data_IF_172353839626
#
_entry.id   IF_172353839626
#
_cell.length_a   1.000
_cell.length_b   1.000
_cell.length_c   1.000
_cell.angle_alpha   90.00
_cell.angle_beta   90.00
_cell.angle_gamma   90.00
#
_symmetry.space_group_name_H-M   'P 1'
#
loop_
_entity.id
_entity.type
_entity.pdbx_description
1 polymer ?
#
# COMPACT_ATOMS: atom_id res chain seq x y z
N UNK A 1 16.12 5.23 -1.10
CA UNK A 1 14.74 4.71 0.05
C UNK A 1 13.07 5.17 -0.22
N UNK A 2 12.33 4.69 0.18
CA UNK A 2 11.27 4.75 0.14
C UNK A 2 10.80 5.42 1.28
N UNK A 3 9.90 6.45 1.11
CA UNK A 3 9.60 7.40 2.49
C UNK A 3 8.11 7.38 2.22
N UNK A 4 7.32 6.87 3.16
CA UNK A 4 5.62 7.00 3.35
C UNK A 4 5.47 8.09 4.43
N UNK A 5 4.29 9.36 3.32
CA UNK A 5 3.46 10.16 4.34
C UNK A 5 2.30 9.47 4.50
N UNK A 6 1.98 9.60 5.79
CA UNK A 6 0.29 8.23 5.80
C UNK A 6 1.25 6.96 5.99
N UNK A 7 2.42 6.40 6.66
CA UNK A 7 2.66 5.44 6.51
C UNK A 7 1.55 4.41 7.32
N UNK A 8 1.02 4.73 8.52
CA UNK A 8 -0.16 4.28 9.45
C UNK A 8 -1.29 3.52 8.83
N UNK A 9 -1.80 4.37 7.28
CA UNK A 9 -2.94 4.03 6.70
C UNK A 9 -2.83 2.38 6.00
N UNK A 10 -4.05 1.21 6.23
CA UNK A 10 -3.78 0.45 6.08
C UNK A 10 -3.35 -0.24 4.78
N UNK A 11 -3.34 0.47 3.85
CA UNK A 11 -2.99 0.00 2.22
C UNK A 11 -1.38 0.52 2.09
N UNK A 12 -1.16 1.65 3.10
CA UNK A 12 0.44 2.00 3.04
C UNK A 12 1.41 1.31 4.04
N UNK A 13 0.68 1.12 5.10
CA UNK A 13 1.14 -0.11 5.89
C UNK A 13 1.85 -1.39 5.20
N UNK A 14 1.21 -1.64 4.44
CA UNK A 14 0.66 -3.00 3.87
C UNK A 14 1.96 -2.78 3.09
N UNK A 15 1.89 -2.08 1.74
CA UNK A 15 2.82 -1.58 0.92
C UNK A 15 4.20 -1.40 1.66
N UNK A 16 4.32 -0.89 2.32
CA UNK A 16 5.60 -0.68 3.51
C UNK A 16 6.24 -1.65 3.35
N UNK A 17 5.42 -2.79 4.50
CA UNK A 17 6.06 -4.22 4.46
C UNK A 17 6.44 -4.74 3.38
N UNK A 18 5.81 -4.87 2.23
CA UNK A 18 6.40 -5.38 1.15
C UNK A 18 7.58 -4.97 0.72
N UNK A 19 7.66 -3.39 0.52
CA UNK A 19 8.81 -2.98 0.16
C UNK A 19 10.36 -3.25 0.87
N UNK A 20 9.94 -3.59 2.19
CA UNK A 20 10.96 -3.72 3.40
C UNK A 20 11.49 -5.42 2.80
N UNK A 21 10.15 -6.49 2.85
CA UNK A 21 10.27 -7.74 2.59
C UNK A 21 11.38 -7.71 1.34
N UNK A 22 11.38 -7.06 0.03
CA UNK A 22 12.14 -6.93 -1.01
C UNK A 22 13.21 -6.42 -0.65
N UNK A 23 13.89 -5.76 0.12
CA UNK A 23 15.25 -5.18 0.68
C UNK A 23 15.22 -3.84 0.26
N UNK A 24 14.41 -3.13 0.11
CA UNK A 24 14.60 -1.77 0.15
C UNK A 24 14.66 -1.01 1.46
N UNK A 25 15.30 0.08 1.72
CA UNK A 25 15.01 0.83 2.71
C UNK A 25 14.06 1.49 2.78
N UNK A 26 12.93 1.59 3.61
CA UNK A 26 11.92 2.09 4.16
C UNK A 26 11.52 2.84 5.53
N UNK A 27 11.07 4.04 5.51
CA UNK A 27 10.96 4.70 6.56
C UNK A 27 9.30 5.37 6.35
N UNK A 28 8.47 6.22 7.16
CA UNK A 28 7.80 7.20 7.09
C UNK A 28 7.47 7.87 7.95
N UNK A 29 5.93 8.54 7.79
CA UNK A 29 5.70 9.48 9.13
C UNK A 29 3.91 9.13 9.30
N UNK A 30 3.53 9.80 9.88
CA UNK A 30 2.50 9.55 10.60
C UNK A 30 1.89 10.61 12.04
N UNK A 31 0.56 10.57 12.60
CA UNK A 31 0.28 11.38 13.61
C UNK A 31 0.99 10.67 14.65
N UNK A 32 0.86 10.99 15.67
CA UNK A 32 1.64 10.91 16.63
C UNK A 32 1.10 9.47 17.60
N UNK A 33 -0.19 9.33 17.37
CA UNK A 33 -1.72 8.30 18.16
C UNK A 33 -0.92 7.24 17.55
N UNK A 34 -0.75 5.90 18.37
CA UNK A 34 -1.04 5.01 18.03
C UNK A 34 -1.75 3.96 17.47
N UNK A 35 -1.66 3.49 16.04
CA UNK A 35 -2.70 2.97 15.81
C UNK A 35 -1.97 1.15 15.01
N UNK A 36 -2.81 0.27 15.60
CA UNK A 36 -2.58 -0.80 15.75
C UNK A 36 -1.56 -1.62 14.15
N UNK A 37 -2.18 -1.03 13.19
CA UNK A 37 -1.09 -1.01 11.86
C UNK A 37 0.39 -1.02 12.23
N UNK A 38 0.23 -0.18 13.27
CA UNK A 38 2.08 -0.01 12.83
C UNK A 38 2.68 -1.09 13.71
N UNK A 39 1.98 -1.97 14.46
CA UNK A 39 3.08 -3.31 15.22
C UNK A 39 3.77 -3.95 13.92
N UNK A 40 2.88 -4.26 12.49
CA UNK A 40 3.54 -5.04 11.86
C UNK A 40 4.91 -3.88 11.16
N UNK A 41 4.82 -2.66 11.23
CA UNK A 41 5.71 -2.13 10.79
C UNK A 41 7.27 -1.99 11.92
N UNK A 42 6.47 -2.00 12.86
CA UNK A 42 7.80 -1.88 14.00
C UNK A 42 8.46 -3.46 14.28
N UNK A 43 7.80 -4.51 14.02
CA UNK A 43 8.52 -5.90 13.95
C UNK A 43 9.35 -5.65 12.88
N UNK A 44 9.30 -4.79 11.48
CA UNK A 44 10.36 -5.05 10.91
C UNK A 44 11.41 -4.03 11.06
N UNK A 45 11.61 -3.35 12.42
CA UNK A 45 12.10 -1.98 12.31
C UNK A 45 12.11 -1.10 11.27
N UNK A 46 11.01 -0.80 10.73
CA UNK A 46 10.63 0.65 10.01
C UNK A 46 10.92 1.68 10.33
N UNK A 47 11.50 2.33 10.80
CA UNK A 47 11.65 3.74 11.49
C UNK A 47 9.97 4.83 11.15
N UNK A 48 9.36 4.86 12.25
CA UNK A 48 7.89 5.87 11.97
C UNK A 48 8.60 7.11 12.60
N UNK A 49 7.91 8.21 12.12
CA UNK A 49 8.37 9.94 12.26
C UNK A 49 7.42 10.98 12.42
N UNK A 50 7.20 11.71 13.72
CA UNK A 50 6.25 12.46 13.30
C UNK A 50 6.63 13.51 11.94
N UNK A 51 5.30 14.10 11.70
CA UNK A 51 5.29 14.84 10.17
C UNK A 51 6.20 16.14 10.59
N UNK A 52 7.64 15.96 9.84
CA UNK A 52 8.06 17.58 9.84
C UNK A 52 8.70 17.39 8.22
N UNK A 53 8.71 18.43 7.66
CA UNK A 53 9.30 18.95 6.33
C UNK A 53 10.83 18.53 6.06
N UNK A 54 11.11 18.96 7.36
CA UNK A 54 12.67 18.37 7.75
C UNK A 54 13.39 16.42 7.61
N UNK A 55 12.31 15.45 7.77
CA UNK A 55 12.10 14.70 6.97
C UNK A 55 12.43 14.00 5.74
N UNK A 56 11.98 14.83 4.27
CA UNK A 56 12.17 14.91 2.89
C UNK A 56 13.48 15.59 2.94
N UNK A 57 13.94 14.14 2.01
CA UNK A 57 15.54 14.71 1.81
C UNK A 57 15.58 14.34 0.53
N UNK A 58 16.68 14.50 -0.28
CA UNK A 58 17.12 14.47 -2.02
C UNK A 58 17.35 12.63 -2.24
N UNK A 59 16.84 12.59 -3.46
CA UNK A 59 16.79 11.56 -3.92
C UNK A 59 16.06 10.23 -3.18
N UNK A 60 14.84 10.65 -2.37
CA UNK A 60 13.75 9.89 -2.13
C UNK A 60 12.77 9.59 -3.04
N UNK A 61 12.42 8.65 -2.94
CA UNK A 61 10.96 7.57 -3.22
C UNK A 61 9.94 8.39 -2.86
N UNK A 62 8.98 9.03 -2.77
CA UNK A 62 8.14 9.47 -1.42
C UNK A 62 6.63 9.46 -2.01
N UNK A 63 6.06 8.49 -1.37
CA UNK A 63 4.72 7.52 -1.11
C UNK A 63 3.91 8.40 -0.46
N UNK A 64 2.75 9.09 -1.29
CA UNK A 64 1.80 10.05 -0.39
C UNK A 64 0.31 9.31 -0.71
N UNK A 65 -0.02 9.21 0.90
CA UNK A 65 -1.44 8.60 1.19
C UNK A 65 -2.28 9.37 0.98
N UNK A 66 -3.46 8.70 0.06
CA UNK A 66 -4.65 9.19 -0.09
C UNK A 66 -5.40 9.96 0.98
N UNK A 67 -5.31 9.86 2.04
CA UNK A 67 -5.91 11.49 3.24
C UNK A 67 -4.72 12.79 2.92
N UNK A 68 -3.80 12.94 2.43
CA UNK A 68 -2.83 14.04 2.35
C UNK A 68 -2.71 14.94 1.31
N UNK A 69 -2.70 16.15 1.21
CA UNK A 69 -2.23 17.26 -0.13
C UNK A 69 -1.42 17.71 0.46
N UNK A 70 -1.22 19.13 -0.37
CA UNK A 70 0.03 19.88 -0.07
C UNK A 70 -0.05 20.65 1.22
N UNK A 71 -1.69 20.84 2.25
CA UNK A 71 -1.20 21.32 3.52
C UNK A 71 -0.98 20.62 4.60
N UNK A 72 -0.18 19.10 4.34
CA UNK A 72 0.71 18.61 4.95
C UNK A 72 1.88 19.01 4.52
N UNK A 73 2.52 19.53 5.18
CA UNK A 73 4.56 20.18 5.48
C UNK A 73 5.34 19.27 4.79
N UNK A 74 4.90 17.47 4.97
CA UNK A 74 5.91 16.98 4.30
C UNK A 74 5.92 16.76 2.48
N UNK A 75 4.00 16.69 2.52
CA UNK A 75 3.86 16.71 0.99
C UNK A 75 4.44 17.93 0.33
N UNK A 76 4.42 19.28 1.02
CA UNK A 76 4.59 20.09 0.28
C UNK A 76 5.45 20.39 0.22
N UNK A 77 7.19 20.29 0.87
CA UNK A 77 8.41 19.63 0.66
C UNK A 77 9.01 18.92 0.00
N UNK A 78 7.93 17.75 -0.46
CA UNK A 78 8.63 16.57 -1.77
C UNK A 78 7.68 17.53 -2.97
N UNK A 79 6.79 18.14 -3.28
CA UNK A 79 6.40 18.46 -4.21
C UNK A 79 7.12 19.84 -4.77
N UNK A 80 8.08 20.90 -3.71
CA UNK A 80 8.70 21.84 -4.31
C UNK A 80 10.49 21.69 -4.28
N UNK A 81 10.39 20.04 -3.79
CA UNK A 81 11.99 19.63 -3.71
C UNK A 81 12.39 18.85 -5.09
N UNK A 82 12.94 19.17 -6.53
CA UNK A 82 13.32 18.80 -7.76
C UNK A 82 13.89 17.37 -7.95
N UNK A 83 14.69 16.90 -6.44
CA UNK A 83 15.39 15.82 -5.88
C UNK A 83 14.94 15.03 -5.89
N UNK A 84 13.17 15.11 -5.60
CA UNK A 84 11.75 14.30 -4.73
C UNK A 84 11.46 13.20 -5.45
N UNK A 85 11.14 12.25 -6.26
CA UNK A 85 9.99 11.46 -6.56
C UNK A 85 9.24 11.55 -5.91
N UNK A 86 7.87 11.84 -6.45
CA UNK A 86 6.41 11.58 -5.75
C UNK A 86 5.88 10.57 -6.46
N UNK A 87 5.43 9.64 -5.87
CA UNK A 87 3.90 8.76 -6.16
C UNK A 87 2.76 8.94 -5.40
N UNK A 88 1.46 8.33 -5.91
CA UNK A 88 1.07 8.32 -5.42
C UNK A 88 0.21 6.51 -5.37
N UNK A 89 -0.23 6.36 -4.13
CA UNK A 89 -0.49 5.31 -3.22
C UNK A 89 -0.47 4.20 -4.35
N UNK A 90 -1.88 4.38 -5.35
CA UNK A 90 -2.53 3.20 -6.35
C UNK A 90 -1.57 3.22 -7.38
N UNK A 91 -1.20 4.34 -7.58
CA UNK A 91 -0.49 4.08 -9.12
C UNK A 91 0.88 3.56 -9.05
N UNK A 92 1.86 3.58 -7.37
CA UNK A 92 2.92 2.98 -7.73
C UNK A 92 2.12 1.14 -7.11
N UNK A 93 1.35 1.20 -6.52
CA UNK A 93 0.72 -0.48 -5.95
C UNK A 93 0.42 -1.08 -7.73
N UNK A 94 -0.09 -0.34 -8.62
CA UNK A 94 -0.82 -0.60 -9.76
C UNK A 94 0.67 -1.32 -10.55
N UNK A 95 2.13 -0.23 -10.59
CA UNK A 95 2.85 -0.63 -11.45
C UNK A 95 4.10 -1.39 -10.34
N UNK A 96 3.88 -1.93 -9.36
CA UNK A 96 3.98 -3.17 -8.46
C UNK A 96 3.90 -4.48 -8.81
N UNK A 97 2.53 -4.56 -8.99
CA UNK A 97 1.72 -5.50 -9.68
C UNK A 97 2.08 -6.26 -10.94
N UNK A 98 2.28 -5.12 -11.98
CA UNK A 98 2.76 -5.11 -13.37
C UNK A 98 3.44 -6.22 -13.72
N UNK A 99 4.65 -6.54 -12.72
CA UNK A 99 5.70 -7.72 -13.04
C UNK A 99 5.35 -9.00 -12.46
N UNK A 100 4.48 -8.96 -12.24
CA UNK A 100 3.65 -10.17 -11.59
C UNK A 100 2.44 -10.73 -12.14
N UNK A 101 1.89 -12.04 -12.14
CA UNK A 101 0.86 -12.59 -12.73
C UNK A 101 0.00 -12.22 -11.34
N UNK A 102 -0.84 -11.53 -12.01
CA UNK A 102 -1.77 -10.88 -10.92
C UNK A 102 -3.28 -10.88 -10.35
N UNK A 103 -3.41 -11.04 -9.28
CA UNK A 103 -5.09 -11.68 -8.80
C UNK A 103 -5.55 -10.85 -8.20
N UNK A 104 -6.58 -9.92 -8.21
CA UNK A 104 -7.27 -9.02 -7.84
C UNK A 104 -8.53 -9.70 -6.97
N UNK A 105 -8.62 -9.13 -5.46
CA UNK A 105 -10.12 -9.40 -4.74
C UNK A 105 -10.36 -8.13 -4.81
N UNK A 106 -11.72 -8.11 -5.34
CA UNK A 106 -12.61 -6.93 -4.99
C UNK A 106 -14.12 -7.54 -4.37
N UNK A 107 -14.45 -6.54 -4.12
CA UNK A 107 -16.06 -6.76 -3.54
C UNK A 107 -16.96 -5.96 -2.51
N UNK A 108 -17.74 -5.59 -1.75
CA UNK A 108 -18.10 -4.61 -1.18
C UNK A 108 -17.76 -5.46 0.34
N UNK A 109 -17.96 -6.81 0.69
CA UNK A 109 -17.44 -7.57 1.81
C UNK A 109 -16.76 -8.69 1.53
N UNK A 110 -15.88 -9.28 2.42
CA UNK A 110 -15.10 -10.34 2.38
C UNK A 110 -13.93 -9.88 1.80
N UNK A 111 -13.78 -9.15 0.98
CA UNK A 111 -11.95 -8.83 0.41
C UNK A 111 -11.17 -9.21 1.55
N UNK A 112 -10.94 -9.13 2.39
CA UNK A 112 -9.87 -8.99 3.37
C UNK A 112 -9.83 -10.17 3.54
N UNK A 113 -10.51 -11.07 4.15
CA UNK A 113 -11.00 -12.59 4.34
C UNK A 113 -10.05 -13.48 2.87
N UNK A 114 -11.18 -13.12 1.77
CA UNK A 114 -10.67 -13.82 1.02
C UNK A 114 -9.31 -14.01 0.24
N UNK A 115 -8.81 -12.39 -0.03
CA UNK A 115 -7.54 -12.58 0.32
C UNK A 115 -6.47 -13.20 1.07
N UNK A 116 -7.08 -12.96 2.37
CA UNK A 116 -6.38 -13.82 3.04
C UNK A 116 -6.01 -15.43 2.73
N UNK A 117 -7.32 -16.11 2.69
CA UNK A 117 -7.22 -17.44 1.96
C UNK A 117 -6.04 -17.96 1.07
N UNK A 118 -6.42 -17.02 -0.19
CA UNK A 118 -6.15 -17.00 -1.47
C UNK A 118 -4.34 -16.45 -1.28
N UNK A 119 -3.89 -16.05 -0.63
CA UNK A 119 -2.53 -16.30 0.07
C UNK A 119 -1.92 -17.07 0.40
N UNK A 120 -2.66 -17.93 1.47
CA UNK A 120 -2.64 -19.14 2.48
C UNK A 120 -2.29 -20.48 1.62
N UNK A 121 -3.06 -20.55 0.76
CA UNK A 121 -2.93 -21.31 -0.88
C UNK A 121 -2.29 -21.25 -1.58
N UNK A 122 -2.13 -20.05 -2.28
CA UNK A 122 -0.75 -20.06 -3.07
C UNK A 122 0.30 -19.84 -2.67
N UNK A 123 0.70 -19.20 -1.42
CA UNK A 123 2.40 -19.22 -0.43
C UNK A 123 3.12 -20.66 -1.10
N UNK A 124 2.38 -21.80 -0.60
CA UNK A 124 2.45 -23.45 -0.45
C UNK A 124 2.87 -23.73 -1.59
N UNK A 125 2.30 -22.88 -2.91
CA UNK A 125 2.21 -23.45 -4.61
C UNK A 125 3.08 -23.01 -5.33
N UNK A 126 3.43 -21.95 -5.02
CA UNK A 126 4.71 -20.64 -5.55
C UNK A 126 4.77 -19.74 -4.76
N UNK A 127 6.16 -18.91 -4.89
CA UNK A 127 6.30 -17.45 -4.40
C UNK A 127 5.57 -16.31 -4.58
N UNK A 128 4.74 -16.18 -3.70
CA UNK A 128 3.83 -15.37 -3.85
C UNK A 128 3.88 -13.93 -3.05
N UNK A 129 3.60 -12.74 -3.47
CA UNK A 129 3.50 -11.56 -2.77
C UNK A 129 1.84 -11.24 -2.30
N UNK A 130 1.77 -10.52 -0.96
CA UNK A 130 0.44 -10.37 -1.14
C UNK A 130 0.26 -8.50 -0.34
N UNK A 131 -0.78 -8.00 -1.11
CA UNK A 131 -1.15 -6.81 -0.28
C UNK A 131 -2.34 -7.41 0.41
N UNK A 132 -2.81 -6.88 1.54
CA UNK A 132 -4.24 -6.91 2.00
C UNK A 132 -4.66 -5.75 2.83
N UNK A 133 -6.28 -5.26 2.92
CA UNK A 133 -6.70 -4.32 3.50
C UNK A 133 -6.35 -3.69 5.13
N UNK A 134 -5.51 -5.24 5.70
CA UNK A 134 -5.96 -5.29 7.33
C UNK A 134 -4.52 -4.42 7.81
N UNK A 135 -3.92 -3.68 6.80
CA UNK A 135 -1.99 -3.83 7.01
C UNK A 135 -0.97 -4.83 6.64
N UNK A 136 -1.37 -5.72 6.67
CA UNK A 136 -1.12 -7.49 5.91
C UNK A 136 -0.46 -7.04 4.33
N UNK A 137 1.15 -7.13 4.84
CA UNK A 137 1.82 -7.22 3.74
C UNK A 137 3.52 -8.33 3.69
N UNK A 138 3.16 -9.46 2.71
CA UNK A 138 4.26 -9.74 2.62
C UNK A 138 4.92 -10.26 1.18
N UNK A 139 6.23 -9.92 1.05
CA UNK A 139 6.70 -10.05 -0.57
C UNK A 139 8.14 -10.71 -0.03
N UNK A 140 8.14 -11.58 -1.32
CA UNK A 140 9.19 -12.45 -1.35
C UNK A 140 9.87 -11.88 -3.22
N UNK A 141 11.71 -11.81 -2.79
CA UNK A 141 11.99 -11.50 -4.26
C UNK A 141 11.71 -12.74 -5.40
N UNK A 142 11.35 -12.40 -6.36
CA UNK A 142 11.25 -13.19 -7.70
C UNK A 142 10.19 -13.74 -7.50
N UNK A 143 8.73 -13.52 -7.17
CA UNK A 143 7.72 -13.92 -6.76
C UNK A 143 7.11 -14.12 -7.95
N UNK A 144 6.15 -14.99 -8.01
CA UNK A 144 5.46 -15.19 -9.51
C UNK A 144 4.12 -14.53 -9.22
N UNK A 145 3.89 -14.46 -8.61
CA UNK A 145 2.37 -14.27 -8.16
C UNK A 145 1.92 -12.66 -7.02
N UNK A 146 1.32 -12.41 -7.60
CA UNK A 146 0.91 -10.79 -6.75
C UNK A 146 -0.60 -11.05 -6.23
N UNK A 147 -1.26 -11.34 -4.86
CA UNK A 147 -2.54 -10.93 -4.73
C UNK A 147 -2.88 -10.28 -3.72
N UNK A 148 -3.62 -8.89 -4.75
CA UNK A 148 -3.97 -7.90 -3.91
C UNK A 148 -5.72 -8.19 -3.36
N UNK A 149 -5.70 -7.30 -2.38
CA UNK A 149 -6.70 -6.81 -1.66
C UNK A 149 -7.46 -5.27 -3.12
N UNK A 150 -8.39 -5.31 -3.40
CA UNK A 150 -8.64 -3.97 -4.81
C UNK A 150 -9.94 -3.31 -4.12
N UNK A 151 -9.54 -2.19 -3.93
CA UNK A 151 -10.99 -1.59 -3.10
C UNK A 151 -11.15 -0.56 -4.09
N UNK A 152 -12.79 -0.39 -3.92
CA UNK A 152 -13.56 0.20 -4.75
C UNK A 152 -13.95 1.57 -4.84
N UNK A 153 -13.48 2.20 -3.61
CA UNK A 153 -13.67 3.22 -3.06
C UNK A 153 -12.50 4.45 -3.58
N UNK A 154 -13.24 5.28 -4.40
CA UNK A 154 -12.52 6.27 -5.03
C UNK A 154 -12.34 6.13 -5.94
N UNK A 155 -12.63 4.95 -6.78
CA UNK A 155 -12.18 3.97 -8.19
C UNK A 155 -11.02 3.99 -8.04
N UNK A 156 -10.38 3.45 -6.64
CA UNK A 156 -8.68 2.77 -7.14
C UNK A 156 -8.57 1.73 -7.50
N UNK A 157 -9.74 0.91 -7.54
CA UNK A 157 -9.88 -0.46 -8.07
C UNK A 157 -9.47 -0.67 -10.02
N UNK A 158 -9.92 1.00 -10.57
CA UNK A 158 -9.75 1.15 -11.77
C UNK A 158 -8.42 1.56 -12.04
N UNK A 159 -7.22 1.97 -11.04
CA UNK A 159 -5.58 1.70 -11.34
C UNK A 159 -4.94 0.20 -11.53
N UNK A 160 -5.98 -0.89 -11.17
CA UNK A 160 -4.84 -2.33 -11.38
C UNK A 160 -5.74 -2.86 -12.68
N UNK A 161 -4.82 -3.62 -13.22
CA UNK A 161 -5.15 -4.93 -14.16
C UNK A 161 -4.60 -5.83 -14.20
N UNK A 162 -5.40 -6.77 -12.95
CA UNK A 162 -5.00 -7.73 -12.95
C UNK A 162 -5.00 -8.58 -14.02
N UNK A 163 -4.42 -10.26 -13.64
CA UNK A 163 -4.72 -11.04 -14.86
C UNK A 163 -5.93 -12.27 -14.49
N UNK A 164 -6.24 -12.12 -13.54
CA UNK A 164 -7.47 -12.65 -12.85
C UNK A 164 -8.10 -11.73 -11.96
N UNK A 165 -9.47 -11.59 -11.66
CA UNK A 165 -9.82 -11.01 -11.10
C UNK A 165 -11.32 -11.95 -10.33
N UNK A 166 -11.25 -11.74 -8.59
CA UNK A 166 -12.43 -12.51 -7.91
C UNK A 166 -13.75 -11.41 -7.71
N UNK A 167 -14.49 -11.16 -7.37
CA UNK A 167 -15.91 -10.18 -7.09
C UNK A 167 -16.21 -11.34 -6.03
N UNK A 168 -16.49 -10.80 -4.42
CA UNK A 168 -16.96 -11.53 -3.45
C UNK A 168 -18.36 -11.39 -3.66
N UNK A 169 -18.76 -10.22 -4.00
CA UNK A 169 -20.25 -9.19 -4.00
C UNK A 169 -20.94 -8.08 -4.14
N UNK A 170 -22.03 -7.64 -4.71
CA UNK A 170 -21.91 -6.21 -4.96
C UNK A 170 -23.19 -5.91 -4.26
N UNK A 171 -23.17 -4.89 -3.35
CA UNK A 171 -24.26 -4.03 -3.00
C UNK A 171 -24.01 -3.06 -2.59
N UNK A 172 -24.56 -1.83 -2.50
CA UNK A 172 -24.67 -0.47 -2.15
C UNK A 172 -23.72 -0.37 -0.81
N UNK A 173 -22.68 0.30 -1.16
CA UNK A 173 -21.63 0.97 0.05
C UNK A 173 -20.98 2.40 -0.36
N UNK A 174 -20.40 2.71 0.34
CA UNK A 174 -20.03 4.30 0.58
C UNK A 174 -20.48 5.10 -0.53
N UNK A 175 -21.51 5.49 0.57
CA UNK A 175 -23.13 6.24 -0.02
C UNK A 175 -22.68 7.38 -0.09
N UNK A 176 -21.50 8.13 0.24
CA UNK A 176 -20.78 9.17 0.26
C UNK A 176 -20.02 9.55 -0.91
N UNK A 177 -20.00 8.25 -2.09
CA UNK A 177 -18.72 8.64 -3.24
C UNK A 177 -19.72 8.08 -4.11
N UNK A 178 -20.74 6.87 -4.29
CA UNK A 178 -21.29 5.92 -5.13
C UNK A 178 -22.97 6.41 -4.84
N UNK A 179 -23.33 6.76 -6.19
CA UNK A 179 -24.93 7.18 -6.69
C UNK A 179 -25.77 6.47 -6.47
#
# INVERSE_FOLDING_TARGET
MYYFIGIKGSGMASLARILYDLGYEVAGSDIDKYIFLEDGLRERNIPIYSFNKDNIKDGMDVIVGNAFDRSNEEVAAAEDNPNVTIHHYYDFLAKLMDDHITIGIAGTHGKTSTTGMAYHLFKDYDKTNVLIGDGTGYATKGAKYFIAECCEYKDHFLWYHPDYSYINNIEMDHVDYFK
#
